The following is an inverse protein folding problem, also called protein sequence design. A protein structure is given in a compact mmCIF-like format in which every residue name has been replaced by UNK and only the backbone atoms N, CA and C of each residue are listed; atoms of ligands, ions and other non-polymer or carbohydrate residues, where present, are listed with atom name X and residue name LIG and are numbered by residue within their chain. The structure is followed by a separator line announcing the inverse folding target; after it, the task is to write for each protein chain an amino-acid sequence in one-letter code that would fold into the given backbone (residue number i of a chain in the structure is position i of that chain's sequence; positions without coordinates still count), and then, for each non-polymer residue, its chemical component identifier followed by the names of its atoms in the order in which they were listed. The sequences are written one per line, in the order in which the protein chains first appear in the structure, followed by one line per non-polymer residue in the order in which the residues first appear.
data_IF_964515230831
#
_entry.id   IF_964515230831
#
_cell.length_a   1.000
_cell.length_b   1.000
_cell.length_c   1.000
_cell.angle_alpha   90.00
_cell.angle_beta   90.00
_cell.angle_gamma   90.00
#
_symmetry.space_group_name_H-M   'P 1'
#
loop_
_entity.id
_entity.type
_entity.pdbx_description
1 polymer ?
#
# COMPACT_ATOMS: atom_id res chain seq x y z
N UNK A 1 -16.41 -9.62 -9.50
CA UNK A 1 -15.24 -8.92 -11.01
C UNK A 1 -14.73 -10.86 -11.08
N UNK A 2 -14.20 -10.49 -12.67
CA UNK A 2 -13.99 -11.84 -13.19
C UNK A 2 -12.19 -11.23 -13.57
N UNK A 3 -10.93 -11.68 -12.62
CA UNK A 3 -9.68 -11.35 -13.02
C UNK A 3 -9.38 -11.79 -14.48
N UNK A 4 -8.73 -11.09 -14.93
CA UNK A 4 -7.63 -11.86 -16.47
C UNK A 4 -6.37 -12.64 -15.68
N UNK A 5 -6.00 -13.78 -16.35
CA UNK A 5 -5.48 -14.77 -16.27
C UNK A 5 -3.74 -13.73 -16.50
N UNK A 6 -3.89 -13.23 -16.90
CA UNK A 6 -2.59 -11.87 -16.66
C UNK A 6 -2.10 -11.43 -15.58
N UNK A 7 -2.61 -11.02 -14.69
CA UNK A 7 -2.40 -10.99 -13.31
C UNK A 7 -2.67 -11.93 -12.01
N UNK A 8 -3.53 -12.60 -12.30
CA UNK A 8 -3.85 -14.15 -11.48
C UNK A 8 -4.46 -15.07 -11.93
N UNK A 9 -4.07 -16.49 -11.39
CA UNK A 9 -5.13 -17.33 -12.04
C UNK A 9 -6.34 -17.46 -11.34
N UNK A 10 -6.05 -16.71 -9.78
CA UNK A 10 -7.26 -16.98 -8.65
C UNK A 10 -8.57 -15.88 -9.42
N UNK A 11 -9.42 -16.39 -9.09
CA UNK A 11 -10.95 -15.15 -9.57
C UNK A 11 -10.91 -14.73 -7.96
N UNK A 12 -11.50 -13.38 -8.04
CA UNK A 12 -11.63 -12.16 -6.34
C UNK A 12 -12.28 -13.07 -5.93
N UNK A 13 -13.29 -14.19 -5.52
CA UNK A 13 -13.43 -14.55 -4.58
C UNK A 13 -12.56 -15.56 -3.85
N UNK A 14 -11.51 -16.48 -4.74
CA UNK A 14 -10.29 -17.51 -4.28
C UNK A 14 -9.72 -16.77 -3.83
N UNK A 15 -9.19 -15.17 -4.08
CA UNK A 15 -8.12 -14.26 -3.55
C UNK A 15 -8.62 -13.49 -2.55
N UNK A 16 -9.94 -13.18 -2.25
CA UNK A 16 -10.32 -12.31 -0.36
C UNK A 16 -10.29 -13.53 0.10
N UNK A 17 -10.86 -15.03 -0.24
CA UNK A 17 -10.45 -15.89 0.91
C UNK A 17 -9.23 -16.53 0.85
N UNK A 18 -8.33 -16.46 -0.05
CA UNK A 18 -6.84 -16.88 0.27
C UNK A 18 -6.00 -15.60 1.41
N UNK A 19 -6.11 -14.34 1.07
CA UNK A 19 -6.29 -13.00 1.79
C UNK A 19 -6.75 -13.10 3.05
N UNK A 20 -7.90 -13.34 3.02
CA UNK A 20 -8.70 -13.45 4.51
C UNK A 20 -7.99 -14.68 5.79
N UNK A 21 -7.52 -15.60 5.24
CA UNK A 21 -6.94 -17.03 6.07
C UNK A 21 -5.33 -16.41 6.44
N UNK A 22 -5.08 -15.11 6.31
CA UNK A 22 -3.72 -14.80 6.74
C UNK A 22 -4.09 -13.68 7.64
N UNK A 23 -5.32 -13.17 8.03
CA UNK A 23 -5.36 -11.97 8.69
C UNK A 23 -6.16 -11.77 9.60
N UNK A 24 -6.39 -11.58 10.47
CA UNK A 24 -7.36 -10.67 11.81
C UNK A 24 -8.87 -10.57 10.92
N UNK A 25 -10.06 -10.59 11.35
CA UNK A 25 -11.25 -9.84 10.58
C UNK A 25 -11.22 -8.58 10.88
N UNK A 26 -11.07 -8.09 12.08
CA UNK A 26 -10.47 -6.38 11.47
C UNK A 26 -9.71 -6.15 10.80
N UNK A 27 -8.59 -6.78 10.66
CA UNK A 27 -7.48 -6.23 8.77
C UNK A 27 -8.72 -6.39 7.79
N UNK A 28 -9.16 -7.44 7.62
CA UNK A 28 -9.77 -8.41 6.57
C UNK A 28 -10.73 -7.19 6.42
N UNK A 29 -12.07 -6.79 7.02
CA UNK A 29 -12.37 -5.73 6.86
C UNK A 29 -12.09 -4.60 6.20
N UNK A 30 -11.02 -3.74 6.48
CA UNK A 30 -10.09 -2.58 6.68
C UNK A 30 -9.70 -2.99 5.11
N UNK A 31 -9.28 -4.23 4.61
CA UNK A 31 -9.06 -4.40 2.80
C UNK A 31 -9.74 -4.41 1.90
N UNK A 32 -11.17 -4.89 2.64
CA UNK A 32 -12.24 -4.59 1.88
C UNK A 32 -12.80 -3.16 1.49
N UNK A 33 -12.76 -1.81 2.52
CA UNK A 33 -12.83 -0.95 2.75
C UNK A 33 -11.79 -0.60 1.29
N UNK A 34 -10.30 -0.51 1.79
CA UNK A 34 -9.46 -0.11 0.84
C UNK A 34 -9.60 -0.58 -0.88
N UNK A 35 -10.45 -1.81 -0.85
CA UNK A 35 -10.46 -2.37 -2.36
C UNK A 35 -11.80 -1.70 -3.20
N UNK A 36 -12.64 -1.11 -2.11
CA UNK A 36 -13.87 -0.52 -2.72
C UNK A 36 -13.73 1.12 -3.23
N UNK A 37 -12.66 1.64 -2.00
CA UNK A 37 -11.98 2.83 -2.12
C UNK A 37 -11.16 3.02 -3.75
N UNK A 38 -10.37 1.88 -3.90
CA UNK A 38 -9.11 1.91 -4.77
C UNK A 38 -10.21 1.48 -6.06
N UNK A 39 -11.39 0.86 -6.43
CA UNK A 39 -12.05 0.56 -7.58
C UNK A 39 -12.49 1.80 -7.72
N UNK A 40 -13.02 2.31 -6.54
CA UNK A 40 -13.81 3.72 -6.99
C UNK A 40 -12.93 4.42 -7.59
N UNK A 41 -11.65 4.64 -6.98
CA UNK A 41 -10.54 5.84 -7.30
C UNK A 41 -10.06 5.62 -9.20
N UNK A 42 -9.51 4.11 -9.63
CA UNK A 42 -9.53 3.81 -10.90
C UNK A 42 -10.69 4.07 -11.66
N UNK A 43 -12.03 3.87 -11.37
CA UNK A 43 -12.88 4.06 -12.38
C UNK A 43 -12.62 5.81 -12.76
N UNK A 44 -12.65 6.54 -11.78
CA UNK A 44 -12.99 7.93 -11.80
C UNK A 44 -11.46 8.55 -12.39
N UNK A 45 -10.49 8.09 -12.07
CA UNK A 45 -9.24 8.44 -13.10
C UNK A 45 -8.24 7.96 -13.97
N UNK A 46 -9.13 6.68 -14.87
CA UNK A 46 -8.67 5.76 -15.92
C UNK A 46 -7.84 4.99 -15.69
N UNK A 47 -7.76 4.08 -14.38
CA UNK A 47 -6.86 2.98 -14.33
C UNK A 47 -7.61 1.85 -14.34
N UNK A 48 -6.70 0.48 -14.20
CA UNK A 48 -7.64 -0.88 -14.52
C UNK A 48 -8.53 -0.70 -12.70
N UNK A 49 -9.74 -0.52 -12.95
CA UNK A 49 -9.87 -1.54 -11.68
C UNK A 49 -9.82 -2.57 -11.23
N UNK A 50 -9.31 -3.45 -12.12
CA UNK A 50 -8.94 -5.12 -11.98
C UNK A 50 -7.59 -5.11 -11.16
N UNK A 51 -6.23 -4.04 -11.90
CA UNK A 51 -5.46 -4.12 -10.75
C UNK A 51 -5.79 -3.34 -9.83
N UNK A 52 -6.51 -2.12 -10.06
CA UNK A 52 -6.67 -1.33 -8.33
C UNK A 52 -7.29 -2.81 -7.53
N UNK A 53 -8.01 -3.69 -8.16
CA UNK A 53 -9.09 -4.67 -6.97
C UNK A 53 -7.83 -5.32 -5.90
N UNK A 54 -6.63 -6.08 -7.12
CA UNK A 54 -5.59 -6.88 -6.94
C UNK A 54 -4.90 -6.48 -5.92
N UNK A 55 -4.55 -5.53 -6.23
CA UNK A 55 -3.03 -4.25 -5.48
C UNK A 55 -4.14 -4.01 -4.33
N UNK A 56 -5.17 -3.43 -4.15
CA UNK A 56 -6.00 -3.30 -2.63
C UNK A 56 -6.41 -4.35 -1.76
N UNK A 57 -6.72 -5.34 -2.22
CA UNK A 57 -6.51 -6.85 -1.93
C UNK A 57 -5.45 -7.91 -0.92
N UNK A 58 -4.43 -7.22 -1.85
CA UNK A 58 -3.13 -8.08 -1.32
C UNK A 58 -2.37 -6.58 -0.66
N UNK A 59 -2.37 -5.12 -0.37
CA UNK A 59 -1.82 -4.76 0.18
C UNK A 59 -0.89 -5.02 1.66
N UNK A 60 -2.20 -5.43 1.77
CA UNK A 60 -1.86 -5.75 3.70
C UNK A 60 -1.61 -7.47 3.96
N UNK A 61 -1.20 -7.90 2.44
CA UNK A 61 -0.97 -9.89 3.00
C UNK A 61 -0.01 -10.22 3.81
N UNK A 62 0.82 -9.24 3.80
CA UNK A 62 1.36 -9.50 5.19
C UNK A 62 1.68 -8.93 6.48
N UNK A 63 0.57 -8.04 6.75
CA UNK A 63 0.61 -7.43 8.16
C UNK A 63 0.66 -7.82 9.07
N UNK A 64 0.28 -8.98 9.57
CA UNK A 64 -0.20 -9.76 10.89
C UNK A 64 1.18 -11.27 10.75
N UNK A 65 2.27 -11.14 9.71
CA UNK A 65 3.46 -12.04 9.52
C UNK A 65 4.03 -11.47 11.05
N UNK A 66 5.13 -12.37 11.47
CA UNK A 66 6.20 -12.35 12.07
C UNK A 66 7.67 -11.70 12.24
N UNK A 67 8.14 -10.97 13.08
CA UNK A 67 9.33 -10.50 12.59
C UNK A 67 10.11 -11.25 12.12
N UNK A 68 10.48 -12.47 12.46
CA UNK A 68 11.08 -13.65 11.89
C UNK A 68 10.71 -14.10 10.41
N UNK A 69 9.71 -13.87 9.67
CA UNK A 69 9.54 -14.16 8.49
C UNK A 69 10.10 -13.12 8.00
N UNK A 70 9.77 -11.89 8.74
CA UNK A 70 10.34 -11.01 7.32
C UNK A 70 12.03 -10.49 7.27
N UNK A 71 12.32 -10.73 8.23
CA UNK A 71 13.97 -10.68 8.60
C UNK A 71 14.85 -11.54 7.41
N UNK A 72 13.99 -13.04 8.16
CA UNK A 72 14.62 -14.28 7.04
C UNK A 72 13.95 -13.75 5.61
N UNK A 73 13.01 -13.30 4.86
CA UNK A 73 12.79 -12.90 3.80
C UNK A 73 13.81 -11.53 3.23
N UNK A 74 14.05 -10.80 3.89
CA UNK A 74 15.15 -9.62 3.81
C UNK A 74 16.53 -10.16 3.76
N UNK A 75 16.87 -11.28 4.56
CA UNK A 75 18.39 -11.59 4.47
C UNK A 75 18.48 -12.85 3.35
N UNK A 76 17.24 -13.26 2.75
CA UNK A 76 17.32 -14.07 1.20
C UNK A 76 17.02 -13.09 -0.01
N UNK A 77 16.06 -12.31 0.35
CA UNK A 77 16.29 -11.16 -0.73
C UNK A 77 16.93 -10.65 -1.59
N UNK A 78 17.16 -9.72 -2.36
CA UNK A 78 17.86 -8.75 -3.11
C UNK A 78 17.34 -7.41 -2.66
N UNK A 79 17.41 -7.23 -1.40
CA UNK A 79 17.32 -5.50 -1.09
C UNK A 79 19.28 -4.50 -1.05
N UNK A 80 19.19 -3.47 -1.82
CA UNK A 80 19.99 -2.81 -1.68
C UNK A 80 21.02 -2.30 -0.32
N UNK A 81 19.92 -2.55 0.91
CA UNK A 81 20.67 -2.16 1.79
C UNK A 81 19.76 -2.59 2.97
N UNK A 82 19.92 -4.44 3.44
CA UNK A 82 19.46 -5.68 3.89
C UNK A 82 19.84 -4.72 5.58
N UNK A 83 20.74 -4.44 6.07
CA UNK A 83 21.69 -3.60 7.14
C UNK A 83 20.55 -2.18 7.89
N UNK A 84 20.01 -1.72 6.57
CA UNK A 84 19.59 0.01 7.10
C UNK A 84 18.14 -0.69 6.89
N UNK A 85 17.30 -1.70 6.07
CA UNK A 85 16.20 -2.12 6.10
C UNK A 85 15.11 -2.96 7.58
N UNK A 86 16.73 -3.67 8.30
CA UNK A 86 16.64 -4.54 9.26
C UNK A 86 16.51 -3.74 10.33
N UNK A 87 16.56 -2.21 10.73
CA UNK A 87 15.99 -1.42 11.78
C UNK A 87 14.97 -0.76 11.80
N UNK A 88 14.01 -1.07 10.70
CA UNK A 88 12.59 -0.82 10.67
C UNK A 88 12.06 -1.65 10.82
N UNK A 89 10.52 -2.26 11.66
CA UNK A 89 9.78 -3.06 11.92
C UNK A 89 8.76 -3.23 10.83
N UNK A 90 7.33 -3.81 11.33
CA UNK A 90 6.31 -4.63 10.59
C UNK A 90 5.90 -3.21 9.40
N UNK A 91 5.72 -1.61 10.30
CA UNK A 91 5.35 -0.86 9.77
C UNK A 91 6.14 -0.17 8.46
N UNK A 92 6.86 -0.88 7.97
CA UNK A 92 7.82 -1.07 6.97
C UNK A 92 7.90 -1.83 5.95
N UNK A 93 7.89 -3.12 6.82
CA UNK A 93 8.36 -4.23 6.28
C UNK A 93 7.22 -5.20 5.32
N UNK A 94 6.08 -4.49 6.05
CA UNK A 94 4.84 -5.44 5.38
C UNK A 94 4.35 -4.73 4.05
N UNK A 95 5.13 -3.81 3.64
CA UNK A 95 4.34 -3.13 1.81
C UNK A 95 5.41 -3.32 1.66
N UNK A 96 6.71 -3.14 1.96
CA UNK A 96 8.29 -2.95 0.76
C UNK A 96 8.54 -5.00 0.59
N UNK A 97 8.52 -5.39 1.61
CA UNK A 97 9.02 -7.00 1.83
C UNK A 97 7.72 -8.14 1.35
N UNK A 98 6.05 -7.37 1.51
CA UNK A 98 5.13 -8.02 1.50
C UNK A 98 4.87 -8.09 -0.11
N UNK A 99 5.18 -6.94 -0.61
CA UNK A 99 4.85 -7.67 -1.97
C UNK A 99 5.77 -9.07 -2.65
N UNK A 100 6.75 -9.52 -1.93
CA UNK A 100 7.24 -10.66 -2.18
C UNK A 100 6.67 -11.93 -2.02
N UNK A 101 6.02 -12.12 -0.85
CA UNK A 101 5.21 -12.66 0.01
C UNK A 101 3.43 -12.72 -0.75
N UNK A 102 3.24 -11.88 -1.47
CA UNK A 102 2.23 -11.69 -2.20
C UNK A 102 2.41 -12.52 -3.96
N UNK A 103 3.82 -12.32 -4.70
CA UNK A 103 4.04 -12.47 -5.79
C UNK A 103 4.63 -14.48 -5.61
N UNK A 104 5.21 -14.63 -4.29
CA UNK A 104 5.64 -16.08 -4.23
C UNK A 104 4.26 -17.05 -3.65
N UNK A 105 3.22 -16.33 -3.09
CA UNK A 105 2.20 -17.40 -2.17
C UNK A 105 1.34 -17.08 -3.50
N UNK A 106 0.58 -16.11 -3.92
CA UNK A 106 -1.03 -15.46 -4.81
C UNK A 106 -0.46 -15.99 -5.66
N UNK A 107 1.15 -16.22 -6.54
CA UNK A 107 1.28 -16.06 -7.98
C UNK A 107 1.31 -14.67 -8.90
N UNK A 108 0.70 -13.69 -8.20
CA UNK A 108 0.71 -12.13 -8.63
C UNK A 108 2.51 -11.89 -9.20
N UNK A 109 2.28 -11.63 -10.17
CA UNK A 109 3.73 -11.38 -11.04
C UNK A 109 3.51 -10.14 -11.73
N UNK A 110 2.58 -9.35 -11.44
CA UNK A 110 2.75 -7.94 -12.26
C UNK A 110 3.42 -6.79 -11.99
N UNK A 111 4.06 -6.04 -12.08
CA UNK A 111 5.28 -5.38 -11.42
C UNK A 111 4.39 -4.11 -11.26
N UNK A 112 3.40 -3.67 -11.80
CA UNK A 112 3.07 -2.29 -11.51
C UNK A 112 1.86 -2.84 -9.94
N UNK A 113 1.42 -3.83 -9.89
CA UNK A 113 0.49 -4.12 -8.90
C UNK A 113 1.49 -4.55 -7.59
N UNK A 114 2.59 -5.27 -7.80
CA UNK A 114 3.71 -5.32 -6.90
C UNK A 114 4.10 -4.13 -6.17
N UNK A 115 4.57 -3.11 -7.26
CA UNK A 115 5.31 -2.01 -7.29
C UNK A 115 3.83 -0.89 -6.02
N UNK A 116 2.43 -1.42 -6.62
CA UNK A 116 1.55 -0.29 -5.31
C UNK A 116 1.81 -0.66 -3.95
N UNK A 117 1.97 -2.10 -4.02
CA UNK A 117 1.83 -3.13 -2.37
C UNK A 117 3.01 -1.94 -2.04
N UNK A 118 4.32 -2.09 -2.34
CA UNK A 118 5.74 -1.96 -1.99
C UNK A 118 5.61 -0.62 -1.73
N UNK A 119 4.70 0.24 -2.19
CA UNK A 119 4.46 1.91 -2.20
C UNK A 119 3.69 2.43 -1.06
N UNK A 120 2.74 1.26 -0.76
CA UNK A 120 1.59 1.42 0.07
C UNK A 120 1.36 2.31 1.26
N UNK A 121 2.74 2.16 2.11
CA UNK A 121 2.75 3.16 2.92
C UNK A 121 3.98 4.11 3.34
N UNK A 122 4.89 4.20 2.32
CA UNK A 122 5.90 5.05 2.47
C UNK A 122 5.39 6.29 1.31
N UNK A 123 5.18 6.12 -0.02
CA UNK A 123 5.00 6.19 -1.04
C UNK A 123 6.35 6.32 -1.73
N UNK A 124 6.44 6.77 -2.82
CA UNK A 124 7.57 7.40 -3.73
C UNK A 124 7.66 8.61 -4.08
N UNK A 125 8.97 8.91 -4.43
CA UNK A 125 9.38 10.68 -5.71
C UNK A 125 8.37 10.48 -6.83
N UNK A 126 8.55 8.91 -7.60
CA UNK A 126 7.93 8.82 -8.62
C UNK A 126 6.94 7.77 -8.36
N UNK A 127 5.71 7.97 -8.29
CA UNK A 127 4.63 6.94 -8.36
C UNK A 127 3.61 6.94 -9.72
N UNK A 128 3.57 5.99 -10.12
CA UNK A 128 2.62 5.37 -10.82
C UNK A 128 1.01 5.80 -10.79
N UNK A 129 -0.02 5.70 -11.80
CA UNK A 129 -1.06 5.99 -11.27
C UNK A 129 -1.87 5.23 -10.05
N UNK A 130 -1.57 3.84 -10.49
CA UNK A 130 -2.02 2.45 -9.49
C UNK A 130 -1.56 2.84 -7.99
N UNK A 131 0.02 3.02 -8.11
CA UNK A 131 0.11 3.60 -7.01
C UNK A 131 0.05 4.75 -5.82
N UNK A 132 -0.22 5.77 -6.56
CA UNK A 132 -1.24 6.93 -5.94
C UNK A 132 -2.35 6.18 -5.63
N UNK A 133 -3.15 5.57 -6.43
CA UNK A 133 -4.65 4.87 -6.07
C UNK A 133 -4.53 4.24 -4.74
N UNK A 134 -3.45 3.06 -4.65
CA UNK A 134 -3.24 2.12 -3.13
C UNK A 134 -2.77 2.85 -2.25
N UNK A 135 -1.90 3.87 -2.12
CA UNK A 135 -1.56 4.27 -1.48
C UNK A 135 -2.67 5.57 -0.80
N UNK A 136 -3.32 6.12 -0.98
CA UNK A 136 -4.58 7.36 -0.79
C UNK A 136 -5.85 6.33 -0.40
N UNK A 137 -5.94 5.04 -1.34
CA UNK A 137 -6.89 4.56 -0.92
C UNK A 137 -6.80 3.82 0.47
N UNK A 138 -5.84 3.37 0.66
CA UNK A 138 -5.30 2.83 2.44
C UNK A 138 -5.91 4.14 3.81
N UNK A 139 -5.21 5.30 3.12
CA UNK A 139 -5.22 6.38 4.05
C UNK A 139 -6.56 6.80 4.32
N UNK A 140 -7.54 6.37 3.25
CA UNK A 140 -9.34 7.34 3.43
C UNK A 140 -9.88 5.95 3.48
N UNK A 141 -10.02 4.93 3.22
CA UNK A 141 -11.19 4.08 3.34
C UNK A 141 -11.95 4.10 4.05
N UNK A 142 -13.56 3.28 3.95
CA UNK A 142 -14.65 3.87 5.04
C UNK A 142 -14.77 3.80 6.37
N UNK A 143 -14.04 3.13 6.89
CA UNK A 143 -13.66 2.19 8.10
C UNK A 143 -12.52 3.27 8.93
N UNK A 144 -11.74 4.61 8.32
CA UNK A 144 -10.90 5.52 8.65
C UNK A 144 -11.65 6.63 9.28
N UNK A 145 -11.32 6.61 10.73
CA UNK A 145 -11.82 7.73 11.42
C UNK A 145 -10.84 8.64 12.56
N UNK A 146 -9.84 9.69 11.72
CA UNK A 146 -9.04 10.20 12.55
C UNK A 146 -9.25 11.62 11.72
N UNK A 147 -8.42 12.58 12.43
CA UNK A 147 -8.74 14.01 12.41
C UNK A 147 -7.73 14.02 11.14
N UNK A 148 -8.84 14.97 9.99
CA UNK A 148 -8.81 15.21 8.34
C UNK A 148 -9.13 14.14 7.93
N UNK A 149 -9.91 13.13 7.94
CA UNK A 149 -9.48 12.67 6.94
C UNK A 149 -10.44 12.18 5.68
N UNK A 150 -12.13 13.05 6.23
CA UNK A 150 -12.83 13.74 5.29
C UNK A 150 -12.02 14.74 4.76
N UNK A 151 -11.56 15.76 4.86
CA UNK A 151 -10.67 16.66 4.02
C UNK A 151 -9.68 15.67 2.66
N UNK A 152 -9.08 14.75 3.52
CA UNK A 152 -8.63 13.91 2.44
C UNK A 152 -9.24 13.35 1.32
N UNK A 153 -10.36 12.64 1.73
CA UNK A 153 -11.39 12.40 0.99
C UNK A 153 -12.19 13.16 -0.39
N UNK A 154 -12.35 14.14 0.22
CA UNK A 154 -12.86 15.56 -0.61
C UNK A 154 -11.54 15.84 -1.23
N UNK A 155 -10.63 15.79 -0.80
CA UNK A 155 -9.38 16.15 -2.07
C UNK A 155 -8.89 14.88 -2.89
N UNK A 156 -9.31 13.43 -2.15
CA UNK A 156 -8.79 12.24 -3.51
C UNK A 156 -9.74 12.43 -4.66
N UNK A 157 -11.03 12.81 -4.43
CA UNK A 157 -11.88 12.63 -5.39
C UNK A 157 -12.03 13.69 -6.12
N UNK A 158 -11.05 14.63 -6.78
CA UNK A 158 -10.49 15.84 -7.01
C UNK A 158 -8.98 15.92 -7.32
N UNK A 159 -8.11 15.27 -7.25
CA UNK A 159 -6.99 15.47 -7.54
C UNK A 159 -6.13 14.63 -6.45
N UNK A 160 -5.56 13.61 -7.40
CA UNK A 160 -4.45 12.39 -6.51
C UNK A 160 -3.63 12.37 -5.88
N UNK A 161 -2.78 13.52 -6.82
CA UNK A 161 -1.86 14.33 -6.31
C UNK A 161 -1.68 15.07 -5.24
N UNK A 162 -2.72 15.84 -5.38
CA UNK A 162 -2.78 16.58 -3.99
C UNK A 162 -3.18 15.82 -3.11
N UNK A 163 -3.94 15.00 -3.07
CA UNK A 163 -4.27 13.72 -1.79
C UNK A 163 -3.11 12.95 -1.64
N UNK A 164 -2.24 12.82 -2.52
CA UNK A 164 -0.77 11.84 -1.50
C UNK A 164 0.04 12.70 -0.69
N UNK A 165 -0.12 14.51 -1.62
CA UNK A 165 0.70 15.49 -0.38
C UNK A 165 0.20 15.70 0.60
N UNK A 166 -1.20 15.60 0.78
CA UNK A 166 -1.73 16.01 2.03
C UNK A 166 -1.74 14.59 2.88
N UNK A 167 -1.86 13.76 2.12
CA UNK A 167 -1.44 12.12 3.53
C UNK A 167 -0.33 12.31 4.13
N UNK A 168 1.10 12.78 2.78
CA UNK A 168 2.36 11.94 3.14
C UNK A 168 2.58 13.41 4.06
N UNK A 169 2.02 14.49 4.23
CA UNK A 169 2.46 15.51 5.14
C UNK A 169 1.79 15.09 6.29
N UNK A 170 0.48 14.14 6.46
CA UNK A 170 0.04 14.29 7.83
C UNK A 170 1.16 13.04 8.63
N UNK A 171 1.05 12.04 7.62
CA UNK A 171 1.75 10.56 8.18
C UNK A 171 3.21 11.18 8.75
N UNK A 172 4.50 11.85 7.90
CA UNK A 172 5.14 12.62 8.51
C UNK A 172 5.11 13.06 10.03
N UNK A 173 4.19 13.92 10.01
CA UNK A 173 3.65 15.33 11.20
C UNK A 173 3.78 13.98 12.29
N UNK A 174 2.64 13.15 12.04
CA UNK A 174 2.05 12.09 13.09
C UNK A 174 3.67 11.33 13.32
N UNK A 175 4.49 11.12 12.57
CA UNK A 175 5.63 9.81 12.85
C UNK A 175 6.63 10.82 13.74
N UNK A 176 6.71 12.05 13.24
CA UNK A 176 7.64 13.00 14.74
C UNK A 176 7.24 13.41 15.35
N UNK A 177 5.78 13.37 15.69
CA UNK A 177 4.82 14.03 17.02
C UNK A 177 4.99 12.60 18.32
N UNK A 178 5.26 11.52 17.31
CA UNK A 178 4.89 10.15 17.36
C UNK A 178 6.36 9.56 18.25
N UNK A 179 6.99 10.61 17.78
CA UNK A 179 9.17 10.21 17.70
C UNK A 179 9.33 8.84 17.35
N UNK A 180 8.63 8.20 16.24
CA UNK A 180 8.53 7.20 15.04
C UNK A 180 9.64 7.56 14.40
N UNK A 181 10.33 6.26 13.94
CA UNK A 181 11.42 6.26 13.04
C UNK A 181 10.82 6.50 11.80
N UNK A 182 11.41 7.51 10.90
CA UNK A 182 11.44 7.69 9.61
C UNK A 182 12.05 7.06 8.57
N UNK A 183 11.13 6.34 7.86
CA UNK A 183 12.02 5.38 6.82
C UNK A 183 12.61 6.43 5.53
N UNK A 184 13.73 6.74 5.18
CA UNK A 184 14.10 7.12 3.89
C UNK A 184 13.24 7.19 2.80
N UNK A 185 12.83 6.56 2.54
CA UNK A 185 11.66 6.44 1.16
C UNK A 185 10.83 7.91 1.36
N UNK A 186 10.44 7.90 2.76
CA UNK A 186 8.63 8.67 3.43
C UNK A 186 9.43 9.87 3.45
N UNK A 187 10.61 10.41 3.33
CA UNK A 187 11.38 11.54 3.43
C UNK A 187 11.41 11.77 2.04
N UNK A 188 11.92 11.35 1.00
CA UNK A 188 11.78 11.16 -0.46
C UNK A 188 10.20 11.89 -0.78
N UNK A 189 9.83 10.80 -0.34
CA UNK A 189 8.17 11.02 -1.03
C UNK A 189 7.63 12.60 -0.68
N UNK A 190 7.90 13.36 0.87
CA UNK A 190 7.78 14.54 1.29
C UNK A 190 8.67 15.49 0.23
N UNK A 191 9.60 15.26 0.19
CA UNK A 191 10.41 16.12 -0.67
C UNK A 191 10.03 16.38 -1.95
N UNK A 192 9.37 15.23 -2.34
CA UNK A 192 8.78 15.36 -3.93
C UNK A 192 7.53 15.85 -4.23
N UNK A 193 6.41 15.55 -3.38
CA UNK A 193 4.53 15.74 -3.00
C UNK A 193 4.67 17.25 -2.85
N UNK A 194 4.94 17.08 -1.53
CA UNK A 194 4.75 18.41 -0.41
C UNK A 194 5.75 19.69 -0.49
N UNK A 195 7.19 19.32 -0.33
CA UNK A 195 8.02 20.69 -0.31
C UNK A 195 8.55 20.88 -1.79
N UNK A 196 7.92 20.23 -3.11
CA UNK A 196 7.90 20.43 -4.57
C UNK A 196 9.58 20.34 -4.75
N UNK A 197 10.41 19.52 -4.57
CA UNK A 197 11.58 19.35 -4.92
C UNK A 197 11.67 18.72 -6.22
N UNK A 198 12.43 19.18 -7.02
CA UNK A 198 11.79 18.34 -8.39
C UNK A 198 13.61 17.37 -8.69
#
# INVERSE_FOLDING_TARGET
MKYSDRYTVMDREALMQAVQMRMSERRFKHVLGVEETAIALAEQFGESPEKASIAALTHDYAKERSDEEFQLAIERGNYANKTELLKYGNAIWHGLVGAEFVARELNISDEEILNAIRLHTTGAAEMTLLDKIIYVADYIEPGRSFPGVEDARVIALRDLDQAVAFETKHTLAHLIEAENPVYPKTTETYNRWVAGIK
#
